data_IF_367810683938
#
_entry.id   IF_367810683938
#
_cell.length_a   1.000
_cell.length_b   1.000
_cell.length_c   1.000
_cell.angle_alpha   90.00
_cell.angle_beta   90.00
_cell.angle_gamma   90.00
#
_symmetry.space_group_name_H-M   'P 1'
#
loop_
_entity.id
_entity.type
_entity.pdbx_description
1 polymer ?
#
# COMPACT_ATOMS: atom_id res chain seq x y z
N UNK A 1 47.56 0.51 64.00
CA UNK A 1 48.72 -0.09 63.35
C UNK A 1 47.91 -0.66 61.86
N UNK A 2 49.09 0.16 60.95
CA UNK A 2 48.56 0.22 59.83
C UNK A 2 49.09 -1.75 59.15
N UNK A 3 48.69 -2.88 58.75
CA UNK A 3 48.73 -4.20 58.03
C UNK A 3 49.55 -4.10 56.76
N UNK A 4 50.76 -3.78 56.65
CA UNK A 4 50.90 -3.79 54.99
C UNK A 4 50.91 -4.99 54.81
N UNK A 5 50.76 -5.69 53.65
CA UNK A 5 50.96 -6.47 52.54
C UNK A 5 52.10 -6.14 51.70
N UNK A 6 53.68 -7.02 51.59
CA UNK A 6 54.34 -6.71 50.82
C UNK A 6 54.33 -8.05 49.73
N UNK A 7 54.15 -7.60 48.30
CA UNK A 7 54.19 -8.49 47.21
C UNK A 7 55.75 -8.29 46.52
N UNK A 8 56.29 -9.05 46.54
CA UNK A 8 58.14 -9.38 46.33
C UNK A 8 57.92 -10.48 44.69
N UNK A 9 57.79 -9.84 43.66
CA UNK A 9 58.17 -10.42 42.39
C UNK A 9 59.51 -10.51 42.38
N UNK A 10 60.12 -11.86 42.45
CA UNK A 10 61.28 -12.27 41.78
C UNK A 10 61.88 -12.58 40.85
N UNK A 11 61.83 -12.06 40.04
CA UNK A 11 62.66 -12.03 38.14
C UNK A 11 63.58 -12.57 38.19
N UNK A 12 64.10 -14.04 37.48
CA UNK A 12 65.31 -15.06 37.36
C UNK A 12 66.23 -14.18 36.46
N UNK A 13 66.53 -12.75 36.32
CA UNK A 13 67.42 -12.29 35.88
C UNK A 13 68.53 -11.03 36.57
N UNK A 14 68.75 -11.09 37.27
CA UNK A 14 69.85 -10.23 37.34
C UNK A 14 69.09 -8.73 38.34
N UNK A 15 67.97 -8.40 37.82
CA UNK A 15 67.88 -6.81 38.36
C UNK A 15 66.67 -6.72 39.49
N UNK A 16 67.36 -5.52 40.13
CA UNK A 16 66.56 -5.35 41.27
C UNK A 16 64.90 -5.88 42.10
N UNK A 17 64.73 -6.67 42.72
CA UNK A 17 63.15 -6.62 42.89
C UNK A 17 62.63 -5.49 42.84
N UNK A 18 61.92 -5.07 42.61
CA UNK A 18 61.26 -4.06 42.16
C UNK A 18 59.75 -4.45 43.52
N UNK A 19 59.64 -4.55 44.90
CA UNK A 19 58.77 -4.49 45.57
C UNK A 19 57.71 -3.21 45.75
N UNK A 20 56.45 -3.80 45.14
CA UNK A 20 55.57 -2.81 45.14
C UNK A 20 54.79 -3.01 46.77
N UNK A 21 55.15 -2.17 47.62
CA UNK A 21 54.55 -2.46 48.65
C UNK A 21 52.89 -1.29 48.84
N UNK A 22 52.02 -2.47 48.58
CA UNK A 22 50.45 -2.24 48.13
C UNK A 22 49.70 -1.93 49.85
N UNK A 23 49.48 -1.02 50.21
CA UNK A 23 48.53 -0.92 51.47
C UNK A 23 47.29 -1.90 51.67
N UNK A 24 46.46 -2.54 52.31
CA UNK A 24 45.36 -3.09 51.97
C UNK A 24 44.08 -1.96 51.55
N UNK A 25 44.14 -0.78 51.75
CA UNK A 25 43.23 -0.12 51.36
C UNK A 25 43.63 0.31 50.32
N UNK A 26 44.88 0.18 49.16
CA UNK A 26 44.55 0.08 47.82
C UNK A 26 44.19 -1.22 47.43
N UNK A 27 44.92 -2.64 47.89
CA UNK A 27 43.78 -3.44 47.35
C UNK A 27 42.30 -3.30 47.47
N UNK A 28 41.91 -2.94 48.15
CA UNK A 28 40.26 -2.34 48.23
C UNK A 28 39.94 -1.82 47.09
N UNK A 29 40.46 -0.49 47.10
CA UNK A 29 39.77 0.53 46.25
C UNK A 29 40.27 0.25 44.59
N UNK A 30 40.72 -0.61 44.52
CA UNK A 30 41.62 -1.51 43.16
C UNK A 30 39.93 -2.78 43.13
N UNK A 31 40.08 -3.62 43.83
CA UNK A 31 38.73 -4.71 43.47
C UNK A 31 37.34 -4.02 43.34
N UNK A 32 37.19 -2.54 44.52
CA UNK A 32 36.07 -1.67 44.12
C UNK A 32 35.94 -1.38 42.94
N UNK A 33 37.34 -0.97 42.12
CA UNK A 33 37.08 -0.29 41.15
C UNK A 33 37.49 -1.22 39.75
N UNK A 34 37.42 -2.31 40.09
CA UNK A 34 37.23 -3.86 39.20
C UNK A 34 35.86 -3.86 38.81
N UNK A 35 35.16 -4.38 40.13
CA UNK A 35 33.82 -4.41 40.34
C UNK A 35 32.71 -3.58 39.30
N UNK A 36 33.20 -2.14 39.77
CA UNK A 36 32.07 -0.99 39.25
C UNK A 36 32.35 -0.89 37.56
N UNK A 37 34.08 -1.16 37.10
CA UNK A 37 34.08 -1.47 35.78
C UNK A 37 33.57 -2.54 35.07
N UNK A 38 33.31 -4.00 35.49
CA UNK A 38 32.50 -4.80 35.06
C UNK A 38 31.13 -4.32 34.95
N UNK A 39 30.80 -3.59 36.01
CA UNK A 39 29.50 -3.46 35.78
C UNK A 39 29.08 -2.43 34.58
N UNK A 40 29.66 -1.38 34.35
CA UNK A 40 29.78 -0.85 33.18
C UNK A 40 30.42 -1.24 31.87
N UNK A 41 30.82 -2.18 31.62
CA UNK A 41 30.67 -2.95 30.62
C UNK A 41 29.89 -3.88 30.58
N UNK A 42 29.30 -4.25 31.42
CA UNK A 42 27.84 -5.28 31.48
C UNK A 42 26.59 -4.19 31.04
N UNK A 43 26.75 -3.02 31.42
CA UNK A 43 25.91 -2.26 31.38
C UNK A 43 25.70 -1.72 29.66
N UNK A 44 26.98 -1.45 29.08
CA UNK A 44 27.38 -0.92 27.74
C UNK A 44 26.96 -2.22 26.83
N UNK A 45 27.45 -3.46 27.11
CA UNK A 45 26.66 -4.33 26.21
C UNK A 45 25.75 -4.82 26.25
N UNK A 46 24.61 -4.79 27.68
CA UNK A 46 23.64 -4.60 27.33
C UNK A 46 22.44 -3.65 26.66
N UNK A 47 23.25 -2.15 26.77
CA UNK A 47 22.48 -1.08 26.24
C UNK A 47 22.57 -1.60 24.40
N UNK A 48 23.71 -2.10 24.18
CA UNK A 48 24.31 -2.34 22.53
C UNK A 48 23.78 -3.07 22.16
N UNK A 49 23.56 -4.38 23.25
CA UNK A 49 22.16 -5.32 22.40
C UNK A 49 20.66 -4.77 22.17
N UNK A 50 20.20 -4.40 23.54
CA UNK A 50 19.36 -3.45 23.05
C UNK A 50 18.99 -2.60 21.66
N UNK A 51 20.16 -2.19 21.54
CA UNK A 51 20.02 -1.00 20.00
C UNK A 51 20.08 -1.87 19.49
N UNK A 52 20.66 -3.14 19.51
CA UNK A 52 20.43 -3.73 18.09
C UNK A 52 19.97 -4.55 17.84
N UNK A 53 18.85 -4.89 19.27
CA UNK A 53 17.74 -5.16 18.69
C UNK A 53 16.77 -4.44 17.94
N UNK A 54 15.90 -3.19 18.64
CA UNK A 54 15.67 -2.41 18.12
C UNK A 54 15.51 -2.02 16.20
N UNK A 55 17.08 -2.02 16.01
CA UNK A 55 17.62 -1.67 14.63
C UNK A 55 16.93 -2.95 14.15
N UNK A 56 16.65 -4.32 14.21
CA UNK A 56 16.14 -5.44 13.32
C UNK A 56 14.68 -5.41 13.24
N UNK A 57 13.92 -4.25 14.34
CA UNK A 57 12.39 -4.15 14.31
C UNK A 57 12.34 -3.06 13.35
N UNK A 58 13.17 -2.38 13.10
CA UNK A 58 12.46 -0.96 12.26
C UNK A 58 12.74 -1.51 11.03
N UNK A 59 13.70 -1.98 10.59
CA UNK A 59 14.03 -3.36 9.12
C UNK A 59 13.02 -3.31 8.40
N UNK A 60 12.26 -4.56 9.40
CA UNK A 60 10.74 -5.26 9.34
C UNK A 60 9.68 -4.21 9.13
N UNK A 61 9.76 -3.26 9.53
CA UNK A 61 8.70 -1.94 9.69
C UNK A 61 8.51 -1.32 8.67
N UNK A 62 9.46 -1.25 7.81
CA UNK A 62 9.77 -0.23 6.41
C UNK A 62 9.40 -1.47 5.55
N UNK A 63 9.72 -2.80 5.61
CA UNK A 63 9.26 -3.82 4.47
C UNK A 63 7.63 -3.83 4.55
N UNK A 64 7.09 -3.89 5.48
CA UNK A 64 5.59 -3.97 5.51
C UNK A 64 4.57 -2.82 4.94
N UNK A 65 5.33 -1.95 5.36
CA UNK A 65 5.03 -0.55 4.79
C UNK A 65 5.58 -0.16 3.04
N UNK A 66 6.43 -0.34 2.14
CA UNK A 66 6.67 -0.67 1.35
C UNK A 66 6.20 -1.65 0.40
N UNK A 67 5.31 -2.89 0.86
CA UNK A 67 4.84 -3.72 0.34
C UNK A 67 3.20 -3.30 0.42
N UNK A 68 2.30 -2.78 1.35
CA UNK A 68 1.30 -2.22 1.74
C UNK A 68 1.58 -0.84 0.43
N UNK A 69 2.38 -0.52 -0.02
CA UNK A 69 2.38 1.16 -0.85
C UNK A 69 2.08 0.33 -1.79
N UNK A 70 2.98 -0.34 -2.25
CA UNK A 70 3.00 -1.45 -3.59
C UNK A 70 1.80 -1.85 -4.02
N UNK A 71 1.00 -2.57 -3.12
CA UNK A 71 -0.25 -3.02 -3.28
C UNK A 71 -1.74 -2.13 -3.68
N UNK A 72 -1.53 -0.88 -2.85
CA UNK A 72 -2.51 0.10 -2.87
C UNK A 72 -2.12 0.89 -4.45
N UNK A 73 -1.06 0.79 -4.79
CA UNK A 73 -1.23 1.43 -6.04
C UNK A 73 -1.26 0.18 -7.06
N UNK A 74 -1.16 -1.11 -6.93
CA UNK A 74 -1.65 -2.12 -7.72
C UNK A 74 -2.60 -2.15 -7.82
N UNK A 75 -3.48 -1.93 -6.93
CA UNK A 75 -5.37 -1.65 -7.00
C UNK A 75 -5.84 -0.32 -7.64
N UNK A 76 -5.11 0.59 -7.25
CA UNK A 76 -5.00 1.94 -8.07
C UNK A 76 -5.70 1.70 -9.45
N UNK A 77 -4.28 0.91 -9.94
CA UNK A 77 -4.14 0.65 -11.43
C UNK A 77 -5.44 -0.03 -11.79
N UNK A 78 -5.21 -1.36 -11.48
CA UNK A 78 -6.55 -1.86 -11.66
C UNK A 78 -8.37 -1.74 -11.57
N UNK A 79 -8.34 -0.08 -11.09
CA UNK A 79 -9.46 0.55 -10.86
C UNK A 79 -9.36 1.69 -11.49
N UNK A 80 -8.60 1.85 -12.45
CA UNK A 80 -8.22 2.74 -13.66
C UNK A 80 -8.45 2.17 -14.84
N UNK A 81 -7.52 0.91 -14.87
CA UNK A 81 -8.35 -0.16 -15.90
C UNK A 81 -9.72 -0.49 -15.97
N UNK A 82 -10.38 -0.59 -15.03
CA UNK A 82 -12.12 -0.65 -14.96
C UNK A 82 -12.63 0.30 -15.49
N UNK A 83 -12.35 1.31 -15.20
CA UNK A 83 -13.04 2.66 -15.81
C UNK A 83 -13.15 2.81 -17.13
N UNK A 84 -11.76 2.74 -17.45
CA UNK A 84 -11.62 2.77 -18.68
C UNK A 84 -12.13 1.62 -19.71
N UNK A 85 -12.29 0.71 -18.97
CA UNK A 85 -13.17 -0.82 -20.00
C UNK A 85 -14.88 -0.03 -19.38
N UNK A 86 -15.11 0.38 -18.39
CA UNK A 86 -16.74 0.88 -18.76
C UNK A 86 -16.96 2.09 -19.83
N UNK A 87 -15.95 2.53 -20.04
CA UNK A 87 -16.21 3.39 -20.98
C UNK A 87 -16.27 3.09 -22.29
N UNK A 88 -15.23 2.22 -22.41
CA UNK A 88 -15.32 1.25 -23.36
C UNK A 88 -16.42 0.51 -24.48
N UNK A 89 -17.07 -0.05 -23.02
CA UNK A 89 -18.36 -0.56 -23.02
C UNK A 89 -19.78 0.38 -23.61
N UNK A 90 -19.91 1.85 -22.52
CA UNK A 90 -20.35 2.70 -23.16
C UNK A 90 -20.78 2.63 -24.72
N UNK A 91 -19.57 3.15 -24.87
CA UNK A 91 -19.03 3.19 -26.68
C UNK A 91 -19.42 2.20 -27.44
N UNK A 92 -19.68 0.76 -27.47
CA UNK A 92 -19.63 -0.35 -28.06
C UNK A 92 -20.98 -0.28 -28.16
N UNK A 93 -22.46 0.13 -26.27
CA UNK A 93 -23.82 0.30 -26.60
C UNK A 93 -24.32 1.09 -27.28
N UNK A 94 -23.76 2.91 -27.66
CA UNK A 94 -23.88 4.07 -28.35
C UNK A 94 -24.00 3.27 -29.80
N UNK A 95 -22.33 2.68 -30.43
CA UNK A 95 -21.86 2.22 -31.67
C UNK A 95 -23.38 0.84 -32.03
N UNK A 96 -24.11 0.67 -31.18
CA UNK A 96 -24.92 -0.46 -31.51
C UNK A 96 -26.38 0.12 -31.31
N UNK A 97 -26.54 1.12 -30.88
CA UNK A 97 -27.47 1.94 -31.01
C UNK A 97 -27.69 2.30 -32.72
N UNK A 98 -26.50 3.10 -32.46
CA UNK A 98 -26.11 3.65 -34.22
C UNK A 98 -26.99 2.44 -35.37
N UNK A 99 -26.52 1.13 -34.77
CA UNK A 99 -26.50 0.26 -35.63
C UNK A 99 -27.89 -0.36 -36.01
N UNK A 100 -28.83 -0.39 -34.71
CA UNK A 100 -30.41 -0.36 -34.91
C UNK A 100 -31.49 0.75 -35.51
N UNK A 101 -30.50 1.84 -35.26
CA UNK A 101 -31.51 3.02 -35.99
C UNK A 101 -31.00 3.25 -37.74
N UNK A 102 -29.69 2.49 -38.35
CA UNK A 102 -29.82 2.84 -39.21
C UNK A 102 -30.79 1.29 -40.26
N UNK A 103 -30.94 0.36 -39.50
CA UNK A 103 -31.39 -0.63 -39.94
C UNK A 103 -33.12 0.00 -40.05
N UNK A 104 -33.49 0.52 -39.27
CA UNK A 104 -34.74 1.10 -39.27
C UNK A 104 -34.98 1.88 -39.98
N UNK A 105 -33.79 2.52 -40.73
CA UNK A 105 -33.84 3.89 -41.59
C UNK A 105 -34.23 2.66 -42.90
N UNK A 106 -33.41 1.68 -43.30
CA UNK A 106 -33.00 1.04 -44.57
C UNK A 106 -34.74 0.56 -44.74
N UNK A 107 -35.12 0.19 -43.35
CA UNK A 107 -36.82 -0.94 -43.48
C UNK A 107 -37.90 0.39 -43.82
N UNK A 108 -37.57 1.66 -43.65
CA UNK A 108 -38.33 2.22 -43.84
C UNK A 108 -39.23 2.31 -42.40
N UNK A 109 -38.88 1.97 -41.34
CA UNK A 109 -40.04 1.71 -39.82
C UNK A 109 -39.56 3.20 -39.40
N UNK A 110 -40.87 2.90 -38.79
CA UNK A 110 -41.39 4.78 -38.46
C UNK A 110 -40.67 4.16 -36.66
N UNK A 111 -40.08 5.69 -36.00
CA UNK A 111 -39.44 5.61 -34.96
C UNK A 111 -40.28 6.43 -33.85
N UNK A 112 -40.71 5.83 -32.88
CA UNK A 112 -40.69 6.65 -31.36
C UNK A 112 -39.38 7.51 -31.35
N UNK A 113 -39.95 8.86 -30.81
CA UNK A 113 -38.44 9.53 -30.22
C UNK A 113 -38.03 9.46 -29.04
N UNK A 114 -38.37 8.02 -28.50
CA UNK A 114 -38.23 7.94 -27.13
C UNK A 114 -36.48 6.83 -27.27
N UNK A 115 -36.36 6.61 -28.02
CA UNK A 115 -34.72 5.74 -28.88
C UNK A 115 -33.92 6.36 -28.69
N UNK A 116 -34.04 7.89 -28.76
CA UNK A 116 -32.71 8.72 -28.47
C UNK A 116 -32.01 9.07 -26.86
N UNK A 117 -32.78 8.63 -26.35
CA UNK A 117 -32.36 8.31 -24.66
C UNK A 117 -32.03 7.17 -24.02
N UNK A 118 -31.16 6.00 -24.65
CA UNK A 118 -30.97 5.13 -23.88
C UNK A 118 -30.49 5.35 -22.29
N UNK A 119 -29.57 6.29 -22.36
CA UNK A 119 -29.44 6.57 -21.00
C UNK A 119 -30.69 7.48 -20.23
N UNK A 120 -31.44 6.98 -19.04
CA UNK A 120 -32.12 7.43 -18.73
C UNK A 120 -32.40 8.87 -18.23
N UNK A 121 -33.64 9.69 -18.57
CA UNK A 121 -34.02 10.95 -17.95
C UNK A 121 -33.88 11.26 -16.52
N UNK A 122 -33.06 10.89 -15.69
CA UNK A 122 -33.19 11.43 -14.54
C UNK A 122 -31.81 12.16 -14.14
N UNK A 123 -30.23 12.34 -14.67
CA UNK A 123 -29.25 12.32 -14.08
C UNK A 123 -28.82 13.09 -15.60
N UNK A 124 -27.46 14.13 -14.98
CA UNK A 124 -26.81 14.53 -15.96
C UNK A 124 -26.05 13.35 -16.90
N UNK A 125 -25.94 14.06 -18.10
CA UNK A 125 -25.68 13.34 -19.06
C UNK A 125 -23.84 12.14 -18.64
N UNK A 126 -23.91 10.82 -18.61
CA UNK A 126 -23.14 10.49 -17.82
C UNK A 126 -21.75 10.47 -18.72
N UNK A 127 -21.41 11.92 -17.47
CA UNK A 127 -20.41 12.31 -17.58
C UNK A 127 -18.65 11.16 -17.89
N UNK A 128 -17.86 11.12 -19.17
CA UNK A 128 -16.81 9.74 -19.12
C UNK A 128 -15.90 9.60 -17.87
N UNK A 129 -16.35 8.57 -17.21
CA UNK A 129 -15.08 8.18 -16.09
C UNK A 129 -13.99 8.93 -16.32
N UNK A 130 -13.36 9.55 -15.39
CA UNK A 130 -12.18 10.40 -15.55
C UNK A 130 -11.22 9.14 -14.88
N UNK A 131 -10.67 8.22 -15.60
CA UNK A 131 -9.75 7.34 -15.20
C UNK A 131 -8.10 7.98 -15.18
N UNK A 132 -8.02 9.34 -15.52
CA UNK A 132 -6.61 9.93 -14.94
C UNK A 132 -6.41 10.68 -13.97
N UNK A 133 -7.49 10.95 -12.93
CA UNK A 133 -7.42 11.61 -11.81
C UNK A 133 -6.31 10.44 -11.19
N UNK A 134 -5.69 11.15 -10.46
CA UNK A 134 -4.90 10.70 -9.09
C UNK A 134 -5.73 10.16 -7.79
N UNK A 135 -5.70 8.49 -7.78
CA UNK A 135 -6.56 8.18 -7.26
C UNK A 135 -6.19 8.16 -5.35
N UNK A 136 -5.23 9.24 -5.42
CA UNK A 136 -4.87 9.54 -4.00
C UNK A 136 -5.72 10.38 -3.38
N UNK A 137 -6.52 11.12 -3.65
CA UNK A 137 -7.78 11.91 -2.77
C UNK A 137 -8.78 11.81 -3.57
N UNK A 138 -9.40 10.70 -4.53
CA UNK A 138 -10.83 10.89 -4.87
C UNK A 138 -11.30 9.20 -5.00
N UNK A 139 -10.45 8.40 -4.81
CA UNK A 139 -10.66 7.25 -5.10
C UNK A 139 -12.28 6.32 -4.87
N UNK A 140 -13.19 6.74 -3.44
CA UNK A 140 -14.08 6.92 -3.11
C UNK A 140 -15.14 7.47 -4.19
N UNK A 141 -15.26 8.33 -5.03
CA UNK A 141 -16.38 9.12 -5.71
C UNK A 141 -15.66 8.60 -7.31
N UNK A 142 -14.48 8.03 -7.25
CA UNK A 142 -14.51 7.51 -9.11
C UNK A 142 -15.09 5.71 -8.28
N UNK A 143 -14.96 5.03 -7.45
CA UNK A 143 -15.50 3.75 -7.17
C UNK A 143 -17.22 3.98 -7.50
N UNK A 144 -17.69 5.15 -6.85
CA UNK A 144 -19.41 5.45 -6.47
C UNK A 144 -19.85 5.95 -8.02
N UNK A 145 -19.07 6.25 -8.51
CA UNK A 145 -19.05 6.92 -10.04
C UNK A 145 -19.18 5.40 -11.07
N UNK A 146 -17.97 4.62 -10.95
CA UNK A 146 -18.30 3.65 -11.72
C UNK A 146 -19.98 2.43 -11.23
N UNK A 147 -19.88 2.14 -10.10
CA UNK A 147 -21.23 1.52 -9.78
C UNK A 147 -22.16 2.45 -10.33
N UNK A 148 -22.50 3.70 -10.28
CA UNK A 148 -24.09 4.24 -10.92
C UNK A 148 -24.01 3.98 -12.45
N UNK A 149 -22.78 4.19 -13.47
CA UNK A 149 -22.12 3.84 -14.69
C UNK A 149 -22.53 2.34 -14.96
N UNK A 150 -22.29 1.45 -14.01
CA UNK A 150 -22.77 0.08 -14.41
C UNK A 150 -23.90 -0.27 -14.72
N UNK A 151 -24.59 0.17 -13.56
CA UNK A 151 -26.15 0.04 -13.43
C UNK A 151 -26.76 0.85 -14.47
N UNK A 152 -26.66 2.16 -14.76
CA UNK A 152 -26.95 2.71 -15.91
C UNK A 152 -26.49 1.57 -17.68
N UNK A 153 -25.83 1.28 -17.47
CA UNK A 153 -25.25 0.59 -18.66
C UNK A 153 -25.96 -1.06 -18.42
N UNK A 154 -26.72 -1.47 -17.35
CA UNK A 154 -26.99 -2.48 -17.42
C UNK A 154 -28.50 -2.13 -18.07
N UNK A 155 -29.06 -0.85 -17.26
CA UNK A 155 -30.66 -0.59 -17.61
C UNK A 155 -30.30 -0.22 -19.36
N UNK A 156 -29.46 0.49 -19.89
CA UNK A 156 -28.99 0.54 -21.62
C UNK A 156 -29.36 -0.48 -21.96
N UNK A 157 -28.67 -1.59 -21.41
CA UNK A 157 -28.46 -3.08 -22.51
C UNK A 157 -29.29 -3.67 -22.51
N UNK A 158 -30.38 -3.57 -21.31
CA UNK A 158 -31.80 -4.70 -21.10
C UNK A 158 -32.79 -3.41 -22.12
N UNK A 159 -32.71 -2.19 -22.44
CA UNK A 159 -33.13 -1.47 -23.18
C UNK A 159 -33.03 -1.68 -24.38
N UNK A 160 -31.87 -1.76 -25.45
CA UNK A 160 -31.32 -1.89 -26.25
C UNK A 160 -31.77 -3.72 -26.84
N UNK A 161 -31.52 -4.33 -25.69
CA UNK A 161 -32.03 -5.31 -26.05
C UNK A 161 -33.21 -5.69 -26.44
N UNK A 162 -34.38 -5.03 -26.01
CA UNK A 162 -36.14 -5.06 -26.24
C UNK A 162 -36.21 -4.37 -27.82
N UNK A 163 -35.41 -3.14 -27.91
CA UNK A 163 -35.70 -2.63 -29.09
C UNK A 163 -35.20 -3.26 -30.48
N UNK A 164 -34.26 -4.16 -30.59
CA UNK A 164 -33.97 -5.18 -31.34
C UNK A 164 -34.65 -6.04 -31.37
N UNK A 165 -35.00 -6.64 -30.38
CA UNK A 165 -36.10 -7.83 -30.62
C UNK A 165 -37.67 -7.34 -30.54
N UNK A 166 -37.93 -5.94 -30.47
CA UNK A 166 -39.09 -5.13 -31.28
C UNK A 166 -38.79 -5.42 -33.06
N UNK A 167 -37.56 -4.50 -33.34
CA UNK A 167 -36.87 -4.79 -34.87
C UNK A 167 -37.08 -6.11 -35.41
N UNK A 168 -36.33 -6.89 -34.78
CA UNK A 168 -36.38 -8.19 -35.51
C UNK A 168 -38.23 -8.90 -35.96
N UNK A 169 -38.64 -8.79 -34.90
CA UNK A 169 -40.12 -8.86 -35.38
C UNK A 169 -41.09 -8.25 -36.24
N UNK A 170 -40.87 -6.74 -36.23
CA UNK A 170 -41.27 -6.36 -37.39
C UNK A 170 -40.82 -6.34 -38.64
N UNK A 171 -39.22 -7.18 -38.65
CA UNK A 171 -38.89 -7.63 -40.35
C UNK A 171 -39.12 -9.03 -40.56
N UNK A 172 -39.72 -9.90 -39.46
CA UNK A 172 -40.13 -11.07 -39.96
C UNK A 172 -41.70 -10.96 -40.50
N UNK A 173 -42.61 -10.25 -40.24
CA UNK A 173 -43.66 -9.74 -40.32
C UNK A 173 -43.79 -9.28 -41.86
#
# INVERSE_FOLDING_TARGET
>A
MRKKISFVVLSNSGAPAKQMCASKASIRLVSVFIIACLITVGYVVYDYFQLKQTMVNLQTREIHLTNELSEIQSQRKQIQEFASEINSIKGHLVTLNNFEKKIRIIANIEKTDDSNNIFGVGGSMPEDLDARLPLMEKHNSLMRDMHEQVDELNRASIHQKSEFESLLRTLED
#
